data_IF_589795953677
#
_entry.id   IF_589795953677
#
_cell.length_a   1.000
_cell.length_b   1.000
_cell.length_c   1.000
_cell.angle_alpha   90.00
_cell.angle_beta   90.00
_cell.angle_gamma   90.00
#
_symmetry.space_group_name_H-M   'P 1'
#
loop_
_entity.id
_entity.type
_entity.pdbx_description
1 polymer ?
#
# COMPACT_ATOMS: atom_id res chain seq x y z
N UNK A 1 54.38 1.22 -59.01
CA UNK A 1 53.68 0.59 -57.91
C UNK A 1 53.19 1.17 -56.92
N UNK A 2 52.49 0.70 -55.70
CA UNK A 2 51.72 1.30 -54.59
C UNK A 2 50.49 1.84 -55.31
N UNK A 3 49.63 1.93 -54.58
CA UNK A 3 48.77 0.57 -53.91
C UNK A 3 47.27 1.25 -53.37
N UNK A 4 46.68 0.46 -53.56
CA UNK A 4 45.20 -0.14 -53.36
C UNK A 4 44.80 0.15 -51.71
N UNK A 5 43.89 0.93 -51.75
CA UNK A 5 43.64 0.71 -50.17
C UNK A 5 42.30 1.70 -49.98
N UNK A 6 41.02 0.78 -50.09
CA UNK A 6 40.00 1.58 -49.94
C UNK A 6 39.20 1.60 -48.44
N UNK A 7 39.55 2.52 -47.59
CA UNK A 7 38.83 2.66 -46.03
C UNK A 7 37.20 2.65 -46.36
N UNK A 8 36.58 1.74 -46.32
CA UNK A 8 34.88 1.55 -45.85
C UNK A 8 35.11 1.78 -44.39
N UNK A 9 34.92 3.41 -44.24
CA UNK A 9 34.22 3.26 -43.35
C UNK A 9 32.45 3.55 -42.94
N UNK A 10 32.36 2.21 -41.91
CA UNK A 10 31.09 1.57 -41.13
C UNK A 10 30.57 2.94 -40.68
N UNK A 11 29.93 3.68 -40.63
CA UNK A 11 29.11 4.30 -39.63
C UNK A 11 28.13 3.57 -38.95
N UNK A 12 28.26 3.29 -37.98
CA UNK A 12 27.41 2.31 -37.38
C UNK A 12 26.50 3.09 -36.47
N UNK A 13 25.19 3.48 -36.69
CA UNK A 13 24.54 5.04 -36.45
C UNK A 13 23.89 4.06 -35.27
N UNK A 14 24.07 4.31 -33.65
CA UNK A 14 23.47 3.84 -32.90
C UNK A 14 22.19 4.79 -32.50
N UNK A 15 20.98 3.83 -33.02
CA UNK A 15 20.01 4.23 -32.49
C UNK A 15 19.60 4.09 -31.23
N UNK A 16 19.86 5.56 -30.59
CA UNK A 16 19.81 4.99 -28.75
C UNK A 16 18.32 5.48 -28.63
N UNK A 17 17.54 4.09 -28.58
CA UNK A 17 15.84 4.38 -28.15
C UNK A 17 15.91 4.71 -26.90
N UNK A 18 15.38 6.16 -26.31
CA UNK A 18 15.06 6.99 -24.85
C UNK A 18 13.98 5.98 -24.76
N UNK A 19 14.37 5.13 -23.81
CA UNK A 19 13.32 4.69 -22.73
C UNK A 19 12.63 5.74 -22.18
N UNK A 20 10.85 6.26 -22.31
CA UNK A 20 10.62 7.43 -22.04
C UNK A 20 10.24 6.79 -20.27
N UNK A 21 10.97 7.00 -19.39
CA UNK A 21 11.09 6.70 -18.10
C UNK A 21 9.76 7.07 -17.84
N UNK A 22 9.10 6.03 -17.23
CA UNK A 22 7.59 6.93 -16.82
C UNK A 22 7.50 6.65 -15.04
N UNK A 23 8.14 8.42 -14.87
CA UNK A 23 8.65 8.40 -13.47
C UNK A 23 7.15 8.08 -12.66
N UNK A 24 6.23 8.27 -12.48
CA UNK A 24 5.13 7.94 -12.20
C UNK A 24 3.96 7.03 -12.37
N UNK A 25 3.34 6.77 -11.19
CA UNK A 25 2.53 5.72 -11.76
C UNK A 25 0.93 5.45 -10.95
N UNK A 26 0.41 4.41 -11.22
CA UNK A 26 -1.38 3.98 -10.82
C UNK A 26 -1.60 2.65 -10.49
N UNK A 27 -2.73 2.05 -10.16
CA UNK A 27 -3.38 0.70 -10.00
C UNK A 27 -3.56 0.22 -11.89
N UNK A 28 -2.75 -0.42 -12.46
CA UNK A 28 -2.71 -1.21 -13.73
C UNK A 28 -3.79 -2.69 -12.94
N UNK A 29 -3.91 -2.97 -12.34
CA UNK A 29 -4.84 -4.06 -11.95
C UNK A 29 -5.37 -4.22 -11.05
N UNK A 30 -6.74 -4.49 -10.69
CA UNK A 30 -7.85 -4.23 -11.46
C UNK A 30 -7.56 -2.89 -12.65
N UNK A 31 -8.62 -3.18 -13.81
CA UNK A 31 -7.96 -1.63 -14.81
C UNK A 31 -9.12 -0.38 -14.19
N UNK A 32 -8.11 0.60 -14.20
CA UNK A 32 -9.13 1.97 -13.87
C UNK A 32 -9.58 2.04 -15.29
N UNK A 33 -11.04 3.28 -15.04
CA UNK A 33 -11.55 3.47 -16.17
C UNK A 33 -10.64 5.49 -15.57
N UNK A 34 -10.38 5.88 -16.91
CA UNK A 34 -9.68 7.82 -17.00
C UNK A 34 -11.54 8.49 -17.02
N UNK A 35 -10.93 9.72 -16.26
CA UNK A 35 -11.95 10.68 -16.29
C UNK A 35 -11.63 11.59 -17.85
N UNK A 36 -10.73 11.23 -18.73
CA UNK A 36 -10.08 11.99 -19.66
C UNK A 36 -8.99 10.88 -20.38
N UNK A 37 -7.77 11.08 -20.60
CA UNK A 37 -6.72 10.37 -21.09
C UNK A 37 -6.17 9.36 -19.83
N UNK A 38 -5.82 8.64 -20.15
CA UNK A 38 -4.47 7.75 -19.42
C UNK A 38 -3.71 8.50 -19.12
N UNK A 39 -3.06 8.79 -17.74
CA UNK A 39 -2.05 9.67 -17.05
C UNK A 39 -1.52 8.59 -16.07
N UNK A 40 0.07 8.54 -15.32
CA UNK A 40 0.51 7.84 -14.58
C UNK A 40 0.89 9.17 -13.52
N UNK A 41 0.49 10.28 -13.85
CA UNK A 41 0.98 11.18 -13.13
C UNK A 41 0.31 11.10 -11.09
N UNK A 42 0.97 11.49 -10.26
CA UNK A 42 0.60 12.01 -9.38
C UNK A 42 -0.80 13.08 -9.28
N UNK A 43 -1.45 13.25 -8.08
CA UNK A 43 -3.10 13.52 -8.33
C UNK A 43 -2.37 15.16 -7.70
N UNK A 44 -1.56 15.22 -6.67
CA UNK A 44 -0.98 16.86 -6.81
C UNK A 44 0.26 16.44 -6.04
N UNK A 45 1.32 17.18 -6.01
CA UNK A 45 2.77 17.87 -5.16
C UNK A 45 2.47 19.06 -4.29
N UNK A 46 2.66 18.40 -3.07
CA UNK A 46 2.34 19.99 -2.34
C UNK A 46 3.43 19.95 -1.41
N UNK A 47 3.61 21.19 -0.71
CA UNK A 47 4.96 20.96 0.61
C UNK A 47 4.38 20.13 1.70
N UNK A 48 4.74 19.64 2.68
CA UNK A 48 4.30 18.94 3.70
C UNK A 48 3.26 19.58 4.62
N UNK A 49 2.42 19.14 5.17
CA UNK A 49 1.23 19.97 5.59
C UNK A 49 1.08 19.86 7.12
N UNK A 50 2.65 18.86 8.12
CA UNK A 50 2.68 19.38 9.22
C UNK A 50 4.09 19.85 9.38
N UNK A 51 4.25 20.85 10.70
CA UNK A 51 5.42 21.51 10.85
C UNK A 51 6.01 20.54 11.32
N UNK A 52 7.73 20.02 10.91
CA UNK A 52 8.53 19.12 12.24
C UNK A 52 10.18 19.32 10.94
N UNK A 53 10.93 18.70 11.28
CA UNK A 53 12.00 18.43 11.03
C UNK A 53 12.33 17.92 9.42
N UNK A 54 11.66 18.44 8.57
CA UNK A 54 11.53 17.79 7.23
C UNK A 54 12.64 18.05 6.43
N UNK A 55 13.74 19.67 7.16
CA UNK A 55 14.67 20.04 6.04
C UNK A 55 16.35 18.88 6.85
N UNK A 56 16.06 18.53 7.75
CA UNK A 56 16.81 17.47 8.29
C UNK A 56 17.06 16.17 8.05
N UNK A 57 15.56 15.24 7.51
CA UNK A 57 15.42 14.57 6.92
C UNK A 57 16.45 13.78 5.90
N UNK A 58 16.81 12.80 6.10
CA UNK A 58 17.85 12.42 4.81
C UNK A 58 17.46 11.24 4.30
N UNK A 59 17.13 11.41 2.95
CA UNK A 59 17.00 10.03 2.08
C UNK A 59 15.54 9.81 2.09
N UNK A 60 14.80 8.55 1.85
CA UNK A 60 13.06 8.12 2.39
C UNK A 60 13.12 7.61 3.61
N UNK A 61 14.02 6.99 4.21
CA UNK A 61 14.26 6.53 5.70
C UNK A 61 13.98 8.10 6.77
N UNK A 62 15.06 8.56 6.29
CA UNK A 62 14.65 9.95 7.06
C UNK A 62 13.64 10.66 6.79
N UNK A 63 13.22 10.56 6.35
CA UNK A 63 11.75 10.76 5.56
C UNK A 63 10.55 10.49 6.19
N UNK A 64 10.86 9.46 5.65
CA UNK A 64 9.44 8.50 7.04
C UNK A 64 9.72 8.33 8.32
N UNK A 65 11.03 8.22 8.71
CA UNK A 65 11.09 8.55 9.89
C UNK A 65 10.36 9.82 10.83
N UNK A 66 10.28 11.03 9.93
CA UNK A 66 10.26 12.18 9.95
C UNK A 66 8.74 12.70 10.15
N UNK A 67 8.01 11.55 9.18
CA UNK A 67 6.74 11.28 8.79
C UNK A 67 5.68 10.44 10.32
N UNK A 68 6.74 9.61 10.80
CA UNK A 68 6.00 8.73 11.61
C UNK A 68 5.96 9.60 12.94
N UNK A 69 6.89 10.19 13.32
CA UNK A 69 7.27 11.14 14.45
C UNK A 69 6.09 12.33 14.78
N UNK A 70 5.92 12.72 13.52
CA UNK A 70 4.79 13.61 13.29
C UNK A 70 3.54 13.26 13.25
N UNK A 71 3.28 12.29 12.62
CA UNK A 71 1.94 11.06 12.23
C UNK A 71 0.87 11.43 13.95
N UNK A 72 1.31 10.91 14.85
CA UNK A 72 0.60 11.02 15.88
C UNK A 72 0.50 12.68 16.63
N UNK A 73 1.38 13.08 16.34
CA UNK A 73 0.74 14.82 17.16
C UNK A 73 0.27 15.19 16.34
N UNK A 74 -0.01 15.29 14.88
CA UNK A 74 -1.00 15.40 14.11
C UNK A 74 -2.50 14.97 13.72
N UNK A 75 -2.69 14.48 14.77
CA UNK A 75 -3.89 13.11 14.77
C UNK A 75 -4.27 12.28 13.37
N UNK A 76 -3.38 11.96 12.46
CA UNK A 76 -3.12 10.87 11.43
C UNK A 76 -3.66 9.73 12.59
N UNK A 77 -4.66 9.02 10.93
CA UNK A 77 -5.30 7.40 11.70
C UNK A 77 -4.72 7.17 10.07
N UNK A 78 -5.01 7.28 8.54
CA UNK A 78 -5.26 6.35 7.82
C UNK A 78 -5.01 7.89 6.60
N UNK A 79 -4.15 7.19 5.36
CA UNK A 79 -4.69 8.18 4.36
C UNK A 79 -5.58 8.35 3.72
N UNK A 80 -6.82 7.62 3.58
CA UNK A 80 -7.59 7.83 3.36
C UNK A 80 -8.48 9.44 3.97
N UNK A 81 -8.46 8.99 5.62
CA UNK A 81 -8.90 10.32 6.25
C UNK A 81 -7.59 11.36 6.02
N UNK A 82 -6.51 11.35 5.98
CA UNK A 82 -5.84 12.77 5.33
C UNK A 82 -6.12 13.03 3.99
N UNK A 83 -6.38 12.06 3.11
CA UNK A 83 -6.78 12.82 2.04
C UNK A 83 -8.12 13.49 1.47
N UNK A 84 -9.32 12.21 2.17
CA UNK A 84 -10.52 12.56 1.81
C UNK A 84 -11.45 13.44 1.99
N UNK A 85 -11.54 14.41 1.45
CA UNK A 85 -12.72 15.72 1.75
C UNK A 85 -11.66 17.44 1.68
N UNK A 86 -10.44 16.94 1.40
CA UNK A 86 -8.96 17.91 1.91
C UNK A 86 -8.83 18.40 0.44
N UNK A 87 -9.08 19.81 -0.06
CA UNK A 87 -8.88 19.95 -1.70
C UNK A 87 -7.49 19.92 -1.35
N UNK A 88 -6.45 20.10 -0.54
CA UNK A 88 -5.19 20.39 -1.01
C UNK A 88 -4.51 19.08 -1.46
N UNK A 89 -4.84 17.68 -1.28
CA UNK A 89 -4.65 16.51 -1.64
C UNK A 89 -5.16 16.43 -3.04
N UNK A 90 -5.81 17.39 -4.08
CA UNK A 90 -6.71 17.01 -5.07
C UNK A 90 -8.46 16.45 -5.11
N UNK A 91 -7.96 16.23 -6.22
CA UNK A 91 -9.55 15.64 -6.45
C UNK A 91 -9.42 14.03 -6.21
N UNK A 92 -11.10 14.02 -5.41
CA UNK A 92 -11.32 12.14 -4.41
C UNK A 92 -10.27 11.11 -5.36
N UNK A 93 -10.67 10.92 -6.96
CA UNK A 93 -10.17 10.38 -7.23
C UNK A 93 -9.20 10.03 -8.74
N UNK A 94 -8.71 11.14 -8.27
CA UNK A 94 -7.62 11.96 -8.66
C UNK A 94 -8.03 12.16 -10.26
N UNK A 95 -7.21 11.49 -11.43
CA UNK A 95 -7.70 11.15 -12.98
C UNK A 95 -8.26 10.34 -13.42
N UNK A 96 -8.65 9.44 -12.51
CA UNK A 96 -9.75 8.30 -12.47
C UNK A 96 -11.08 8.12 -12.47
N UNK A 97 -11.54 7.64 -13.18
CA UNK A 97 -13.24 7.83 -13.33
C UNK A 97 -13.97 6.74 -12.44
N UNK A 98 -14.88 7.17 -11.56
CA UNK A 98 -15.46 6.37 -10.53
C UNK A 98 -16.51 6.26 -11.06
N UNK A 99 -17.37 6.28 -11.92
CA UNK A 99 -18.35 6.17 -12.58
C UNK A 99 -17.95 5.70 -13.87
N UNK A 100 -16.84 4.80 -14.41
CA UNK A 100 -16.65 4.24 -15.62
C UNK A 100 -16.83 2.58 -15.49
N UNK A 101 -16.51 2.18 -16.46
CA UNK A 101 -16.89 0.74 -16.78
C UNK A 101 -16.91 0.12 -15.11
N UNK A 102 -17.05 -0.75 -14.85
CA UNK A 102 -16.50 -1.86 -13.45
C UNK A 102 -15.21 -3.12 -14.06
N UNK A 103 -14.61 -2.71 -13.66
CA UNK A 103 -13.26 -3.79 -13.38
C UNK A 103 -13.48 -5.11 -12.89
N UNK A 104 -13.03 -6.45 -13.70
CA UNK A 104 -13.08 -7.72 -12.70
C UNK A 104 -11.85 -7.86 -11.63
N UNK A 105 -12.21 -8.03 -10.64
CA UNK A 105 -11.58 -8.37 -8.97
C UNK A 105 -10.29 -9.46 -9.91
N UNK A 106 -8.79 -9.14 -9.41
CA UNK A 106 -8.05 -10.22 -9.50
C UNK A 106 -8.32 -11.53 -9.17
N UNK A 107 -8.77 -12.49 -9.68
CA UNK A 107 -8.88 -14.11 -8.64
C UNK A 107 -7.73 -14.55 -7.82
N UNK A 108 -6.51 -13.96 -8.16
CA UNK A 108 -5.24 -14.27 -7.10
C UNK A 108 -5.15 -13.33 -6.05
N UNK A 109 -6.02 -12.56 -5.53
CA UNK A 109 -6.10 -11.47 -4.60
C UNK A 109 -4.96 -10.61 -4.75
N UNK A 110 -4.36 -10.09 -5.61
CA UNK A 110 -3.38 -8.70 -6.27
C UNK A 110 -4.38 -7.64 -6.27
N UNK A 111 -3.41 -6.39 -6.20
CA UNK A 111 -3.49 -5.45 -6.62
C UNK A 111 -2.22 -5.03 -7.40
N UNK A 112 -2.21 -4.38 -8.96
CA UNK A 112 -0.90 -4.09 -9.24
C UNK A 112 -0.37 -2.82 -9.40
N UNK A 113 0.52 -2.11 -8.94
CA UNK A 113 0.60 -0.82 -9.66
C UNK A 113 1.43 -0.67 -10.80
N UNK A 114 1.43 0.07 -11.79
CA UNK A 114 1.91 0.31 -12.67
C UNK A 114 3.49 -0.07 -12.84
N UNK A 115 4.33 0.29 -12.13
CA UNK A 115 5.49 0.47 -11.93
C UNK A 115 6.47 0.08 -10.36
N UNK A 116 6.96 0.38 -9.96
CA UNK A 116 7.75 -0.38 -8.63
C UNK A 116 7.66 1.39 -8.20
N UNK A 117 7.32 1.26 -6.35
CA UNK A 117 7.41 1.99 -5.59
C UNK A 117 8.77 2.33 -5.09
N UNK A 118 9.08 3.69 -5.27
CA UNK A 118 10.47 3.85 -5.03
C UNK A 118 10.37 5.24 -3.97
N UNK A 119 9.64 5.62 -3.44
CA UNK A 119 9.90 6.86 -2.24
C UNK A 119 9.02 6.05 -1.33
N UNK A 120 9.55 6.63 0.00
CA UNK A 120 8.92 5.74 1.52
C UNK A 120 7.62 7.02 1.44
N UNK A 121 6.91 6.06 2.41
CA UNK A 121 5.74 6.50 3.06
C UNK A 121 4.44 5.53 2.90
N UNK A 122 2.90 5.93 3.44
CA UNK A 122 2.05 4.95 3.66
C UNK A 122 1.43 4.77 2.33
N UNK A 123 0.53 3.54 2.34
CA UNK A 123 -0.48 3.64 1.37
C UNK A 123 -1.15 2.32 1.50
N UNK A 124 -2.43 2.23 1.10
CA UNK A 124 -3.50 1.38 1.51
C UNK A 124 -4.56 1.59 0.26
N UNK A 125 -5.48 0.09 0.39
CA UNK A 125 -6.57 -0.25 -0.66
C UNK A 125 -7.86 -0.42 0.09
N UNK A 126 -9.05 0.24 -0.23
CA UNK A 126 -9.74 0.39 0.58
C UNK A 126 -10.76 -0.72 -0.66
N UNK A 127 -12.12 -1.15 0.09
CA UNK A 127 -12.92 -1.64 -0.92
C UNK A 127 -14.40 -1.50 -0.12
N UNK A 128 -14.92 -0.17 -0.91
CA UNK A 128 -15.96 0.86 0.00
C UNK A 128 -14.92 1.66 1.00
N UNK A 129 -15.68 1.04 2.24
CA UNK A 129 -15.49 1.52 3.88
C UNK A 129 -14.63 0.24 4.53
N UNK A 130 -14.24 -0.66 3.98
CA UNK A 130 -13.00 -1.27 4.10
C UNK A 130 -11.98 -1.53 3.76
N UNK A 131 -10.87 -1.08 5.01
CA UNK A 131 -9.58 -0.75 4.46
C UNK A 131 -9.39 -2.53 4.33
N UNK A 132 -8.66 -2.89 3.44
CA UNK A 132 -8.09 -4.37 2.75
C UNK A 132 -6.54 -4.57 3.10
N UNK A 133 -5.96 -3.18 2.76
CA UNK A 133 -4.45 -3.37 2.62
C UNK A 133 -4.12 -2.11 2.87
N UNK A 134 -2.70 -1.95 4.13
CA UNK A 134 -2.16 -0.90 4.61
C UNK A 134 -0.67 -1.22 4.68
N UNK A 135 0.20 -0.68 4.48
CA UNK A 135 1.52 -0.07 4.80
C UNK A 135 1.81 1.16 4.79
N UNK A 136 2.54 1.52 6.16
CA UNK A 136 3.07 2.23 6.18
C UNK A 136 4.65 3.20 5.49
N UNK A 137 5.24 2.10 4.87
CA UNK A 137 6.38 2.54 3.97
C UNK A 137 6.00 1.08 2.75
N UNK A 138 5.57 1.76 2.02
CA UNK A 138 4.76 0.54 0.69
C UNK A 138 6.14 0.63 -0.03
N UNK A 139 7.43 1.73 -0.12
CA UNK A 139 8.46 1.12 -0.78
C UNK A 139 8.86 -0.18 -0.72
N UNK A 140 9.69 -0.06 0.86
CA UNK A 140 9.94 -1.31 1.32
C UNK A 140 9.05 -2.52 1.52
N UNK A 141 8.15 -2.59 1.49
CA UNK A 141 6.80 -3.75 1.72
C UNK A 141 6.90 -4.12 0.11
N UNK A 142 6.70 -3.07 -1.23
CA UNK A 142 6.07 -3.93 -2.01
C UNK A 142 7.13 -3.11 -3.82
N UNK A 143 8.15 -2.51 -3.09
CA UNK A 143 8.98 -2.05 -4.40
C UNK A 143 10.29 -2.91 -3.92
N UNK A 144 10.98 -3.10 -4.90
CA UNK A 144 12.39 -3.70 -5.08
C UNK A 144 13.44 -2.47 -4.92
N UNK A 145 13.41 -1.16 -4.85
CA UNK A 145 14.10 -0.10 -5.16
C UNK A 145 14.28 0.22 -6.57
N UNK A 146 13.41 -0.97 -7.47
CA UNK A 146 13.41 -0.11 -8.96
C UNK A 146 12.16 0.80 -9.55
N UNK A 147 12.25 1.10 -10.49
CA UNK A 147 11.04 1.87 -11.11
C UNK A 147 10.19 0.33 -11.94
N UNK A 148 11.22 -0.44 -12.91
CA UNK A 148 11.02 -1.65 -13.54
C UNK A 148 10.12 -2.57 -12.97
N UNK A 149 10.29 -2.82 -11.55
CA UNK A 149 9.56 -3.90 -10.98
C UNK A 149 8.25 -3.69 -10.58
N UNK A 150 7.25 -3.86 -11.14
CA UNK A 150 5.81 -3.76 -10.55
C UNK A 150 5.59 -4.36 -9.28
N UNK A 151 5.16 -2.94 -8.95
CA UNK A 151 4.58 -3.99 -7.61
C UNK A 151 3.31 -4.32 -7.07
N UNK A 152 3.56 -5.21 -6.56
CA UNK A 152 2.34 -6.27 -6.47
C UNK A 152 1.49 -6.01 -5.04
N UNK A 153 0.70 -5.55 -5.12
CA UNK A 153 0.01 -5.51 -3.48
C UNK A 153 -1.29 -7.17 -3.06
N UNK A 154 -0.38 -7.85 -2.08
CA UNK A 154 -1.27 -8.67 -1.80
C UNK A 154 -0.89 -9.09 -0.47
N UNK A 155 -1.83 -9.57 0.83
CA UNK A 155 -3.58 -10.26 -0.03
C UNK A 155 -4.01 -8.74 -0.34
N UNK A 156 -5.40 -8.91 -1.34
CA UNK A 156 -6.37 -8.15 -1.37
C UNK A 156 -7.80 -8.98 -1.48
N UNK A 157 -8.47 -8.97 -0.15
CA UNK A 157 -9.62 -8.97 -0.01
C UNK A 157 -10.78 -9.19 -0.98
N UNK A 158 -10.85 -9.33 -1.99
CA UNK A 158 -12.07 -8.65 -3.22
C UNK A 158 -13.30 -9.51 -2.29
N UNK A 159 -13.26 -10.27 -1.57
CA UNK A 159 -14.67 -11.38 -1.42
C UNK A 159 -15.47 -10.21 -0.46
N UNK A 160 -15.12 -8.81 0.15
CA UNK A 160 -16.06 -7.85 0.77
C UNK A 160 -16.60 -7.08 0.29
N UNK A 161 -16.46 -7.28 -1.36
CA UNK A 161 -17.81 -6.63 -2.32
C UNK A 161 -19.27 -7.11 -2.08
N UNK A 162 -19.93 -6.38 -1.91
CA UNK A 162 -21.44 -7.01 -2.23
C UNK A 162 -21.52 -7.75 -3.37
N UNK A 163 -22.54 -8.49 -4.13
CA UNK A 163 -23.36 -8.72 -5.26
C UNK A 163 -22.93 -7.65 -6.18
N UNK A 164 -23.34 -6.57 -6.01
CA UNK A 164 -23.37 -5.64 -7.38
C UNK A 164 -22.34 -4.88 -7.14
N UNK A 165 -21.17 -5.22 -7.04
CA UNK A 165 -19.81 -4.70 -6.87
C UNK A 165 -19.62 -3.74 -5.88
N UNK A 166 -18.35 -2.98 -5.81
CA UNK A 166 -17.80 -2.14 -4.80
C UNK A 166 -17.00 -1.32 -5.38
N UNK A 167 -16.79 0.02 -4.87
CA UNK A 167 -15.44 0.81 -5.27
C UNK A 167 -13.80 0.69 -4.66
N UNK A 168 -13.20 0.07 -5.58
CA UNK A 168 -11.92 0.19 -4.73
C UNK A 168 -10.81 1.94 -4.72
N UNK A 169 -10.35 1.36 -3.65
CA UNK A 169 -9.70 2.95 -3.56
C UNK A 169 -8.67 2.91 -3.33
N UNK A 170 -7.43 3.14 -3.95
CA UNK A 170 -5.93 3.06 -3.56
C UNK A 170 -5.32 4.36 -3.17
N UNK A 171 -4.53 4.58 -2.15
CA UNK A 171 -4.54 6.04 -1.81
C UNK A 171 -2.57 5.44 -1.29
N UNK A 172 -1.77 6.26 -1.82
CA UNK A 172 -0.47 6.46 -1.30
C UNK A 172 0.45 7.68 -1.43
N UNK A 173 0.84 8.02 -0.30
CA UNK A 173 1.55 9.69 -0.18
C UNK A 173 3.26 9.33 -0.10
N UNK A 174 3.58 9.34 -1.23
CA UNK A 174 4.86 9.51 -1.28
C UNK A 174 5.43 11.14 -1.06
N UNK A 175 6.74 10.26 0.01
CA UNK A 175 8.13 11.73 0.74
C UNK A 175 8.67 11.45 0.00
N UNK A 176 8.82 12.91 -0.40
CA UNK A 176 10.16 12.27 -2.05
C UNK A 176 10.66 14.29 -1.30
N UNK A 177 12.10 14.00 -1.57
CA UNK A 177 12.77 15.47 -2.03
C UNK A 177 13.15 16.03 -3.33
N UNK A 178 12.54 17.09 -3.67
CA UNK A 178 12.79 17.84 -4.79
C UNK A 178 13.33 19.13 -4.83
N UNK A 179 14.73 19.42 -5.39
CA UNK A 179 15.46 20.45 -5.50
C UNK A 179 15.60 20.76 -3.94
N UNK A 180 16.55 19.94 -3.23
CA UNK A 180 16.75 20.31 -1.59
C UNK A 180 15.61 20.40 -0.54
N UNK A 181 14.29 20.43 -0.79
CA UNK A 181 13.16 20.97 -0.49
C UNK A 181 12.54 19.26 -0.44
N UNK A 182 11.85 19.14 0.96
CA UNK A 182 11.03 17.82 0.97
C UNK A 182 9.51 18.40 0.41
N UNK A 183 8.95 17.38 -0.60
CA UNK A 183 7.32 17.71 -1.11
C UNK A 183 6.51 16.10 -0.51
N UNK A 184 5.54 15.99 -0.44
CA UNK A 184 4.66 15.05 -0.71
C UNK A 184 3.60 14.97 -2.09
N UNK A 185 3.77 13.96 -2.43
CA UNK A 185 3.15 13.70 -3.64
C UNK A 185 1.99 12.40 -3.47
N UNK A 186 0.94 12.92 -3.37
CA UNK A 186 -0.64 12.02 -3.50
C UNK A 186 -0.91 11.64 -4.70
N UNK A 187 -1.07 10.40 -4.53
CA UNK A 187 -1.73 9.32 -5.13
C UNK A 187 -2.96 8.80 -5.06
N UNK A 188 -4.18 9.28 -5.80
CA UNK A 188 -5.52 8.59 -5.49
C UNK A 188 -6.02 7.92 -6.27
N UNK A 189 -6.23 6.58 -6.81
CA UNK A 189 -6.99 6.13 -7.24
C UNK A 189 -8.35 5.52 -7.31
N UNK A 190 -9.44 5.44 -7.95
CA UNK A 190 -10.94 4.73 -7.76
C UNK A 190 -11.42 3.91 -9.02
N UNK A 191 -11.86 2.85 -9.03
CA UNK A 191 -11.91 1.80 -9.62
C UNK A 191 -13.46 1.03 -8.88
N UNK A 192 -14.28 0.95 -9.99
CA UNK A 192 -15.49 0.43 -9.81
C UNK A 192 -15.32 -0.98 -10.08
N UNK A 193 -15.57 -1.99 -9.26
CA UNK A 193 -15.21 -3.13 -9.49
C UNK A 193 -16.58 -4.29 -9.50
N UNK A 194 -16.35 -5.16 -10.40
CA UNK A 194 -17.87 -6.01 -10.40
C UNK A 194 -17.74 -6.97 -8.87
N UNK A 195 -18.99 -7.63 -8.34
CA UNK A 195 -19.43 -8.12 -7.75
C UNK A 195 -18.94 -10.00 -7.52
N UNK A 196 -18.25 -10.80 -6.48
CA UNK A 196 -18.32 -12.02 -6.71
C UNK A 196 -19.91 -12.79 -6.84
N UNK A 197 -20.69 -13.60 -7.62
CA UNK A 197 -21.88 -14.27 -7.47
C UNK A 197 -22.31 -14.78 -6.03
N UNK A 198 -22.87 -14.21 -5.41
CA UNK A 198 -23.27 -14.16 -3.95
C UNK A 198 -22.39 -13.48 -3.00
N UNK A 199 -21.96 -12.36 -3.42
CA UNK A 199 -21.39 -11.10 -2.31
C UNK A 199 -22.25 -10.40 -1.42
N UNK A 200 -21.33 -9.93 -0.48
CA UNK A 200 -22.63 -10.02 0.76
C UNK A 200 -23.44 -9.26 0.73
N UNK A 201 -24.47 -9.75 1.13
CA UNK A 201 -25.95 -8.84 2.03
C UNK A 201 -25.04 -7.69 2.73
N UNK A 202 -24.54 -6.41 2.10
CA UNK A 202 -24.17 -5.15 2.80
C UNK A 202 -25.08 -4.73 3.47
N UNK A 203 -25.32 -3.87 4.81
CA UNK A 203 -26.74 -3.54 5.71
C UNK A 203 -27.70 -2.89 5.00
N UNK A 204 -28.80 -2.91 5.42
CA UNK A 204 -30.03 -1.63 4.83
C UNK A 204 -29.41 -0.82 5.38
N UNK A 205 -29.63 0.26 4.53
CA UNK A 205 -29.76 2.26 4.76
C UNK A 205 -31.31 2.17 5.41
N UNK A 206 -30.96 3.05 6.54
CA UNK A 206 -32.39 3.48 7.11
C UNK A 206 -33.89 4.28 6.25
N UNK A 207 -33.93 3.10 5.66
CA UNK A 207 -35.17 3.27 4.74
C UNK A 207 -36.10 3.97 6.02
N UNK A 208 -36.93 5.03 6.39
CA UNK A 208 -37.82 6.12 7.07
C UNK A 208 -39.32 5.00 6.95
N UNK A 209 -40.04 4.80 7.98
CA UNK A 209 -41.10 4.69 7.95
C UNK A 209 -42.40 4.19 6.84
N UNK A 210 -42.66 2.89 7.26
CA UNK A 210 -44.24 2.56 5.95
C UNK A 210 -44.44 1.47 7.54
N UNK A 211 -45.12 1.17 8.55
CA UNK A 211 -45.98 0.16 9.25
C UNK A 211 -46.74 -0.63 8.40
N UNK A 212 -47.15 -1.49 9.25
CA UNK A 212 -48.34 -2.25 8.92
C UNK A 212 -48.22 -3.41 9.56
N UNK A 213 -49.27 -3.64 10.44
CA UNK A 213 -49.28 -4.58 11.64
C UNK A 213 -49.97 -5.88 11.01
N UNK A 214 -49.49 -7.25 11.44
CA UNK A 214 -49.96 -8.65 11.37
C UNK A 214 -49.43 -9.12 12.77
N UNK A 215 -50.57 -9.08 14.05
CA UNK A 215 -50.03 -10.10 15.38
C UNK A 215 -50.28 -11.05 15.16
N UNK A 216 -49.51 -12.30 15.35
CA UNK A 216 -49.53 -13.81 16.34
C UNK A 216 -49.61 -13.84 17.47
N UNK A 217 -50.12 -15.24 17.80
CA UNK A 217 -50.21 -14.85 19.44
C UNK A 217 -49.87 -16.38 20.10
N UNK A 218 -49.44 -15.85 21.29
CA UNK A 218 -48.56 -17.40 22.20
C UNK A 218 -50.30 -17.54 22.40
N UNK A 219 -50.06 -18.97 23.78
CA UNK A 219 -50.73 -18.98 24.44
C UNK A 219 -49.56 -19.74 25.63
N UNK A 220 -49.23 -19.31 27.10
CA UNK A 220 -48.67 -19.90 27.79
C UNK A 220 -49.92 -20.95 28.40
N UNK A 221 -49.70 -22.08 29.25
CA UNK A 221 -50.24 -22.56 30.56
C UNK A 221 -48.81 -23.83 31.10
N UNK A 222 -48.58 -23.93 32.44
CA UNK A 222 -47.89 -24.36 33.40
C UNK A 222 -49.28 -24.97 34.39
N UNK A 223 -49.18 -25.47 35.55
CA UNK A 223 -47.79 -25.67 36.04
C UNK A 223 -47.88 -26.71 36.81
N UNK A 224 -46.15 -27.66 36.77
CA UNK A 224 -45.78 -28.47 37.95
C UNK A 224 -45.73 -30.10 38.23
N UNK A 225 -44.98 -30.93 38.48
CA UNK A 225 -44.16 -31.49 39.65
C UNK A 225 -43.56 -32.34 40.25
N UNK A 226 -42.81 -32.25 40.75
CA UNK A 226 -41.80 -33.18 41.63
C UNK A 226 -40.98 -34.41 40.72
N UNK A 227 -39.44 -33.95 41.71
CA UNK A 227 -38.27 -35.00 41.86
C UNK A 227 -38.26 -35.85 42.91
N UNK A 228 -37.35 -36.77 42.78
CA UNK A 228 -35.91 -36.96 41.82
C UNK A 228 -35.86 -38.68 42.40
N UNK A 229 -34.53 -39.35 41.60
CA UNK A 229 -33.10 -39.98 42.49
C UNK A 229 -32.36 -40.12 41.43
N UNK A 230 -30.80 -39.94 42.07
CA UNK A 230 -30.01 -40.56 42.53
C UNK A 230 -29.09 -41.48 41.71
N UNK A 231 -28.13 -41.44 41.62
CA UNK A 231 -26.90 -42.52 41.29
C UNK A 231 -26.36 -43.01 39.70
N UNK A 232 -25.07 -43.04 39.79
CA UNK A 232 -23.91 -42.68 39.96
C UNK A 232 -23.06 -43.93 40.41
N UNK A 233 -21.82 -44.17 39.69
CA UNK A 233 -21.30 -45.06 39.85
C UNK A 233 -19.75 -45.01 38.82
N UNK A 234 -18.84 -44.96 38.15
CA UNK A 234 -17.33 -45.06 37.42
C UNK A 234 -17.28 -46.54 36.90
N UNK A 235 -16.16 -46.30 35.84
CA UNK A 235 -15.12 -47.21 35.94
C UNK A 235 -14.72 -48.30 35.27
N UNK A 236 -13.37 -48.22 34.31
CA UNK A 236 -12.41 -48.93 34.22
C UNK A 236 -12.37 -50.49 33.56
N UNK A 237 -12.05 -50.32 32.19
CA UNK A 237 -11.00 -50.47 31.47
C UNK A 237 -10.64 -52.13 30.40
N UNK A 238 -9.89 -52.23 29.49
CA UNK A 238 -9.45 -53.17 28.64
C UNK A 238 -10.15 -53.92 27.81
N UNK A 239 -9.60 -54.61 26.46
CA UNK A 239 -8.50 -55.10 26.36
C UNK A 239 -7.92 -54.57 25.03
N UNK A 240 -7.18 -54.56 23.73
CA UNK A 240 -6.41 -55.05 22.97
C UNK A 240 -5.96 -56.57 22.91
N UNK A 241 -5.56 -57.38 21.78
CA UNK A 241 -4.81 -56.94 20.71
C UNK A 241 -5.53 -57.36 19.79
N UNK A 242 -5.22 -57.78 18.07
CA UNK A 242 -3.69 -57.18 17.35
C UNK A 242 -2.88 -58.05 16.52
N UNK A 243 -2.79 -57.44 15.15
CA UNK A 243 -1.51 -57.95 14.35
C UNK A 243 -1.06 -57.44 12.87
N UNK A 244 -0.15 -57.36 12.51
CA UNK A 244 0.68 -57.05 10.85
C UNK A 244 1.34 -58.10 10.66
N UNK A 245 1.74 -58.65 9.30
CA UNK A 245 3.03 -58.57 8.46
C UNK A 245 2.73 -57.66 6.91
N UNK A 246 3.06 -56.65 6.64
CA UNK A 246 4.75 -56.45 5.92
C UNK A 246 4.82 -57.48 4.78
N UNK A 247 4.95 -56.43 3.28
CA UNK A 247 5.74 -56.90 2.38
C UNK A 247 5.50 -57.62 1.02
N UNK A 248 5.61 -56.52 -0.49
CA UNK A 248 6.66 -56.69 -1.32
C UNK A 248 7.25 -56.16 -2.29
N UNK A 249 7.98 -55.69 -2.98
CA UNK A 249 8.43 -55.23 -4.19
C UNK A 249 9.53 -55.68 -5.10
N UNK A 250 9.92 -55.68 -6.31
CA UNK A 250 9.99 -54.64 -7.24
C UNK A 250 10.18 -54.92 -8.50
N UNK A 251 10.35 -54.07 -9.88
CA UNK A 251 10.72 -54.32 -11.01
C UNK A 251 10.05 -52.69 -11.71
N UNK A 252 11.39 -52.07 -12.22
CA UNK A 252 12.23 -52.05 -13.50
C UNK A 252 11.71 -51.88 -14.40
N UNK A 253 12.43 -50.98 -15.56
CA UNK A 253 12.94 -49.92 -15.50
C UNK A 253 13.19 -49.03 -16.86
N UNK A 254 14.37 -48.03 -16.98
CA UNK A 254 14.94 -47.10 -18.06
C UNK A 254 14.37 -46.75 -19.07
N UNK A 255 14.68 -45.77 -20.10
CA UNK A 255 16.13 -44.99 -19.72
C UNK A 255 15.66 -43.55 -20.30
N UNK A 256 16.96 -42.96 -20.56
CA UNK A 256 17.03 -41.11 -20.96
C UNK A 256 18.23 -41.27 -22.24
N UNK A 257 17.38 -40.77 -22.64
CA UNK A 257 18.95 -39.48 -23.53
C UNK A 257 18.11 -38.22 -24.43
N UNK A 258 18.60 -36.95 -24.20
CA UNK A 258 19.17 -36.05 -25.17
C UNK A 258 18.68 -35.57 -26.59
N UNK A 259 18.96 -34.01 -26.51
CA UNK A 259 19.06 -33.38 -27.95
C UNK A 259 18.18 -33.97 -29.27
N UNK A 260 18.12 -32.85 -30.34
CA UNK A 260 18.81 -31.58 -30.52
C UNK A 260 18.15 -30.48 -30.32
N UNK A 261 18.89 -29.17 -30.94
CA UNK A 261 17.94 -27.77 -31.43
C UNK A 261 18.02 -27.82 -32.82
N UNK A 262 16.79 -26.73 -33.20
CA UNK A 262 17.27 -25.75 -34.52
C UNK A 262 17.22 -24.58 -34.30
N UNK A 263 16.94 -23.51 -35.60
CA UNK A 263 16.79 -22.04 -35.64
C UNK A 263 16.29 -22.08 -37.05
N UNK A 264 15.55 -20.69 -37.30
CA UNK A 264 15.93 -19.89 -38.31
C UNK A 264 14.57 -18.97 -38.33
N UNK A 265 14.94 -17.56 -37.86
CA UNK A 265 15.32 -16.16 -39.35
C UNK A 265 14.10 -16.18 -40.34
N UNK A 266 13.14 -15.74 -40.11
CA UNK A 266 13.37 -14.35 -40.21
C UNK A 266 12.47 -13.45 -41.37
N UNK A 267 12.60 -11.95 -40.97
CA UNK A 267 12.13 -10.81 -41.82
C UNK A 267 11.82 -9.58 -40.91
N UNK A 268 12.67 -8.05 -41.72
CA UNK A 268 12.14 -7.09 -41.31
C UNK A 268 10.65 -6.44 -42.27
N UNK A 269 10.55 -5.23 -41.60
CA UNK A 269 9.80 -3.96 -42.47
C UNK A 269 10.15 -2.67 -41.66
N UNK A 270 10.70 -1.82 -42.46
CA UNK A 270 10.90 -0.32 -42.17
C UNK A 270 9.87 0.54 -42.59
N UNK A 271 9.58 1.78 -41.74
CA UNK A 271 9.15 3.01 -41.79
C UNK A 271 9.28 3.98 -40.76
N UNK A 272 9.16 5.60 -40.98
CA UNK A 272 10.08 6.34 -40.88
C UNK A 272 10.08 7.28 -40.26
N UNK A 273 11.12 8.02 -40.52
CA UNK A 273 11.69 9.12 -39.88
C UNK A 273 10.47 10.36 -39.51
N UNK A 274 11.06 11.03 -38.24
CA UNK A 274 10.75 12.56 -38.44
C UNK A 274 11.70 13.22 -37.18
N UNK A 275 12.29 14.39 -37.54
CA UNK A 275 13.56 14.60 -36.85
C UNK A 275 13.28 16.05 -36.11
N UNK A 276 13.90 16.08 -34.95
CA UNK A 276 14.35 17.21 -34.18
C UNK A 276 15.57 17.40 -33.11
N UNK A 277 16.28 18.29 -33.75
CA UNK A 277 17.38 18.33 -32.72
C UNK A 277 17.29 19.34 -31.65
N UNK A 278 18.39 19.15 -30.55
CA UNK A 278 18.79 19.90 -29.55
C UNK A 278 19.50 19.18 -28.59
N UNK A 279 20.69 19.40 -29.06
CA UNK A 279 21.94 18.90 -28.62
C UNK A 279 22.44 19.89 -27.59
N UNK A 280 23.20 19.06 -26.22
CA UNK A 280 24.23 19.46 -25.11
C UNK A 280 24.94 18.56 -24.56
N UNK A 281 26.39 18.60 -25.26
CA UNK A 281 27.49 17.38 -24.06
C UNK A 281 27.89 17.74 -22.98
N UNK A 282 27.96 16.52 -22.15
CA UNK A 282 29.35 17.36 -21.22
C UNK A 282 29.95 15.81 -21.09
N UNK A 283 31.50 15.53 -21.52
CA UNK A 283 32.00 14.22 -21.21
C UNK A 283 32.65 13.88 -19.93
N UNK A 284 32.88 12.44 -19.59
CA UNK A 284 33.36 12.18 -18.69
C UNK A 284 34.91 11.58 -19.18
N UNK A 285 35.69 11.73 -18.60
CA UNK A 285 36.60 11.06 -18.96
C UNK A 285 36.54 10.01 -17.71
N UNK A 286 37.11 8.58 -17.93
CA UNK A 286 37.22 7.64 -16.56
C UNK A 286 38.85 7.52 -16.08
N UNK A 287 39.65 7.15 -15.08
CA UNK A 287 40.44 6.57 -14.76
C UNK A 287 41.12 7.48 -13.88
N UNK A 288 42.03 6.54 -12.69
CA UNK A 288 42.93 7.20 -11.73
C UNK A 288 42.92 6.74 -10.38
N UNK A 289 43.32 5.40 -9.98
CA UNK A 289 43.98 4.79 -8.79
C UNK A 289 43.76 5.65 -7.48
N UNK A 290 43.54 5.10 -6.44
CA UNK A 290 43.85 5.60 -5.24
C UNK A 290 44.45 4.85 -4.26
N UNK A 291 45.57 4.70 -4.24
CA UNK A 291 46.08 3.90 -2.98
C UNK A 291 45.60 4.85 -1.45
N UNK A 292 45.17 3.55 -0.62
CA UNK A 292 45.20 3.97 0.75
C UNK A 292 45.94 4.34 1.55
N UNK A 293 45.21 5.33 2.16
CA UNK A 293 46.33 6.28 3.61
C UNK A 293 45.99 5.83 4.62
N UNK A 294 47.21 5.42 5.28
CA UNK A 294 46.73 4.84 7.14
C UNK A 294 45.99 5.66 7.66
N UNK A 295 45.25 5.28 9.04
CA UNK A 295 44.32 6.02 10.06
C UNK A 295 45.53 6.73 10.94
N UNK A 296 45.32 8.21 11.02
CA UNK A 296 45.91 8.89 12.63
C UNK A 296 45.38 8.40 13.29
N UNK A 297 46.11 7.72 14.51
CA UNK A 297 45.80 7.41 15.66
C UNK A 297 45.07 8.37 16.41
N UNK A 298 43.75 8.67 17.19
CA UNK A 298 43.94 9.87 17.76
C UNK A 298 43.76 9.75 19.47
N UNK A 299 44.45 10.57 20.72
CA UNK A 299 44.62 9.96 21.95
C UNK A 299 43.10 9.83 22.57
N UNK A 300 42.87 9.37 23.75
CA UNK A 300 41.75 9.18 24.32
C UNK A 300 41.31 10.89 25.18
N UNK A 301 40.29 11.01 25.26
CA UNK A 301 39.97 12.24 26.40
C UNK A 301 39.90 12.02 27.50
N UNK A 302 41.01 12.77 28.75
CA UNK A 302 40.95 12.58 29.81
C UNK A 302 39.38 12.67 30.63
N UNK A 303 39.31 12.49 31.87
CA UNK A 303 37.87 12.89 32.41
C UNK A 303 38.54 13.87 33.01
N UNK A 304 37.57 15.26 33.66
CA UNK A 304 37.39 15.19 34.99
C UNK A 304 36.01 14.96 35.77
N UNK A 305 36.52 15.50 37.13
CA UNK A 305 35.68 15.36 37.70
C UNK A 305 34.62 15.70 38.21
N UNK A 306 33.09 15.52 38.09
CA UNK A 306 32.11 15.81 39.19
C UNK A 306 32.30 17.11 40.20
N UNK A 307 31.17 18.00 39.88
CA UNK A 307 30.28 18.85 40.90
C UNK A 307 28.88 19.61 40.22
N UNK A 308 28.20 18.65 40.35
CA UNK A 308 26.53 19.02 40.53
C UNK A 308 26.03 20.72 41.66
N UNK A 309 26.12 21.42 40.36
CA UNK A 309 25.04 22.56 41.26
C UNK A 309 23.79 22.13 41.63
N UNK A 310 23.68 22.28 43.06
CA UNK A 310 22.07 21.79 43.83
C UNK A 310 20.79 22.80 42.77
N UNK A 311 19.86 21.78 42.75
CA UNK A 311 18.88 22.92 41.87
C UNK A 311 17.31 23.16 43.47
N UNK A 312 16.99 24.67 43.02
CA UNK A 312 16.20 25.09 44.35
C UNK A 312 14.82 24.87 43.95
N UNK A 313 13.94 24.14 44.82
CA UNK A 313 12.44 23.71 44.43
C UNK A 313 11.67 24.27 43.76
N UNK A 314 10.89 23.35 43.33
CA UNK A 314 9.55 24.05 42.47
C UNK A 314 8.17 24.93 42.63
N UNK A 315 8.12 26.26 43.01
CA UNK A 315 6.88 26.68 43.14
C UNK A 315 5.67 26.38 42.14
N UNK A 316 5.15 25.51 42.27
CA UNK A 316 3.82 25.46 41.33
C UNK A 316 2.59 25.75 41.83
N UNK A 317 2.15 26.83 41.08
CA UNK A 317 0.84 27.35 41.36
C UNK A 317 -0.28 26.22 40.99
N UNK A 318 -0.70 25.88 42.13
CA UNK A 318 -2.28 25.20 42.43
C UNK A 318 -3.30 25.42 41.46
N UNK A 319 -3.25 25.05 40.64
CA UNK A 319 -4.76 25.33 39.55
C UNK A 319 -5.71 24.55 40.20
N UNK A 320 -6.86 25.47 40.91
CA UNK A 320 -7.99 24.51 41.33
C UNK A 320 -8.65 23.50 39.74
N UNK A 321 -9.38 22.47 40.61
CA UNK A 321 -10.27 21.60 39.24
C UNK A 321 -11.27 22.59 39.25
N UNK A 322 -11.86 22.55 37.61
CA UNK A 322 -12.77 22.87 37.02
C UNK A 322 -14.24 22.31 37.50
N UNK A 323 -15.29 23.30 37.69
CA UNK A 323 -16.55 22.01 38.54
C UNK A 323 -16.94 21.56 37.17
N UNK A 324 -17.39 20.48 37.02
CA UNK A 324 -18.34 19.34 36.62
C UNK A 324 -19.55 19.84 35.99
N UNK A 325 -19.91 19.94 34.08
CA UNK A 325 -21.02 20.38 33.35
C UNK A 325 -22.30 19.57 34.16
N UNK A 326 -22.97 20.29 35.16
CA UNK A 326 -24.64 20.31 35.51
C UNK A 326 -24.80 20.08 34.61
N UNK A 327 -26.00 18.72 33.92
CA UNK A 327 -26.97 18.39 33.31
C UNK A 327 -28.22 19.28 34.23
N UNK A 328 -28.84 20.07 33.44
CA UNK A 328 -30.47 20.60 33.64
C UNK A 328 -30.94 20.78 32.75
N UNK A 329 -31.99 19.71 31.97
CA UNK A 329 -32.79 19.81 30.86
C UNK A 329 -33.99 20.57 30.81
N UNK A 330 -34.19 21.67 30.76
CA UNK A 330 -35.55 22.52 31.56
C UNK A 330 -36.39 22.34 29.91
N UNK A 331 -36.91 21.61 29.35
CA UNK A 331 -37.63 21.67 28.16
C UNK A 331 -38.93 22.62 28.61
N UNK A 332 -38.96 23.29 27.64
CA UNK A 332 -39.91 24.83 27.62
C UNK A 332 -40.82 24.34 26.41
N UNK A 333 -42.05 23.56 26.71
CA UNK A 333 -43.29 23.60 26.13
C UNK A 333 -43.77 24.85 25.19
N UNK A 334 -43.38 24.83 24.15
CA UNK A 334 -44.43 26.30 23.50
C UNK A 334 -45.63 25.39 22.90
N UNK A 335 -46.64 26.35 23.88
CA UNK A 335 -48.10 26.54 23.32
C UNK A 335 -47.70 27.04 22.27
N UNK A 336 -49.07 26.67 21.03
CA UNK A 336 -49.33 27.47 19.78
C UNK A 336 -50.25 28.13 20.22
N UNK A 337 -50.77 29.28 19.76
CA UNK A 337 -52.10 29.64 19.57
C UNK A 337 -52.32 29.18 18.69
#
# INVERSE_FOLDING_TARGET
MVSTTSILAIAAAVATTIDYVQAHGYIAKPAPSWKASKTNNWVVEIEPQWKGGWDESKGDEGLLATFKELAPKNNFKDVRSLMDGNPVFGEECGFTDPKGKPSEPPSDGTATFSRGIVHAGPCEIWLDDKMVLQNDDCQSAYGDGTQQTIAVFKPVDYSSCAAGGCMLRFYWLALQRLKGKTVWQAYKNCIPLTGPAGGGASQQDPATGGGSDTSQKNPDEDPSQQDPATGGGSDTSQKNPDEDPSQTSPSTGDSSKKEDSDKEEGSDKKEDSDKMEGGSKSDTPSGGEQQTPEAPSNPAPETPSNSAPETPPADTPEMAPAPAPSSKCNGRRRRRY
#
